data_IF_995800741019
#
_entry.id   IF_995800741019
#
_cell.length_a   1.000
_cell.length_b   1.000
_cell.length_c   1.000
_cell.angle_alpha   90.00
_cell.angle_beta   90.00
_cell.angle_gamma   90.00
#
_symmetry.space_group_name_H-M   'P 1'
#
loop_
_entity.id
_entity.type
_entity.pdbx_description
1 polymer ?
#
# COMPACT_ATOMS: atom_id res chain seq x y z
N UNK A 1 5.89 -8.35 -11.10
CA UNK A 1 4.40 -7.94 -10.36
C UNK A 1 4.66 -7.92 -8.54
N UNK A 2 4.15 -7.16 -8.45
CA UNK A 2 4.80 -7.40 -6.30
C UNK A 2 2.93 -6.74 -6.12
N UNK A 3 2.54 -7.92 -4.74
CA UNK A 3 1.55 -7.29 -4.02
C UNK A 3 2.05 -5.53 -3.21
N UNK A 4 1.14 -4.44 -3.43
CA UNK A 4 1.51 -3.10 -3.00
C UNK A 4 0.57 -3.03 -2.03
N UNK A 5 0.38 -1.71 -0.91
CA UNK A 5 -0.70 -1.34 -0.35
C UNK A 5 -0.43 0.19 -0.28
N UNK A 6 -1.47 0.60 -0.51
CA UNK A 6 -1.47 2.14 -0.33
C UNK A 6 -0.84 3.06 1.16
N UNK A 7 -0.53 3.85 1.59
CA UNK A 7 -0.23 4.35 2.39
C UNK A 7 -1.59 4.54 3.57
N UNK A 8 -2.32 5.10 3.40
CA UNK A 8 -4.15 4.98 3.88
C UNK A 8 -4.37 3.85 3.98
N UNK A 9 -4.67 3.38 3.04
CA UNK A 9 -4.97 1.97 3.22
C UNK A 9 -4.41 0.91 4.42
N UNK A 10 -2.71 0.72 4.15
CA UNK A 10 -2.02 0.65 5.27
C UNK A 10 -2.41 0.98 6.66
N UNK A 11 -2.34 2.38 6.84
CA UNK A 11 -3.15 2.89 8.36
C UNK A 11 -4.28 1.97 8.86
N UNK A 12 -5.17 1.96 7.62
CA UNK A 12 -6.77 1.54 7.85
C UNK A 12 -6.43 -0.06 8.35
N UNK A 13 -5.98 -0.89 7.14
CA UNK A 13 -5.67 -2.02 8.10
C UNK A 13 -4.87 -2.17 9.35
N UNK A 14 -3.81 -1.43 9.58
CA UNK A 14 -3.06 -1.43 11.13
C UNK A 14 -4.18 -0.87 12.42
N UNK A 15 -4.99 -0.25 12.00
CA UNK A 15 -5.98 0.85 13.05
C UNK A 15 -7.18 -0.63 12.86
N UNK A 16 -7.34 -1.57 12.57
CA UNK A 16 -8.11 -2.24 12.42
C UNK A 16 -7.65 -3.24 13.05
N UNK A 17 -6.81 -3.72 13.15
CA UNK A 17 -5.73 -4.87 13.82
C UNK A 17 -5.54 -4.76 15.33
N UNK A 18 -5.42 -3.25 15.33
CA UNK A 18 -5.13 -2.72 16.70
C UNK A 18 -6.81 -2.40 18.01
N UNK A 19 -7.91 -2.32 16.95
CA UNK A 19 -8.91 -2.17 17.77
C UNK A 19 -9.39 -3.42 18.27
N UNK A 20 -8.90 -4.72 17.08
CA UNK A 20 -9.42 -6.32 17.47
C UNK A 20 -8.37 -6.53 18.63
N UNK A 21 -7.16 -5.91 18.70
CA UNK A 21 -5.82 -6.40 19.94
C UNK A 21 -7.42 -5.89 21.21
N UNK A 22 -7.32 -4.83 21.09
CA UNK A 22 -7.96 -3.72 21.98
C UNK A 22 -9.17 -4.42 22.57
N UNK A 23 -9.49 -5.18 21.74
CA UNK A 23 -11.10 -5.66 21.92
C UNK A 23 -10.96 -7.27 22.62
N UNK A 24 -9.84 -7.42 22.76
CA UNK A 24 -9.77 -8.82 23.21
C UNK A 24 -9.22 -10.04 22.34
N UNK A 25 -9.09 -9.65 21.00
CA UNK A 25 -8.73 -10.84 20.01
C UNK A 25 -7.79 -10.87 19.82
N UNK A 26 -7.35 -12.22 20.18
CA UNK A 26 -5.92 -12.93 19.96
C UNK A 26 -5.65 -12.77 18.71
N UNK A 27 -4.26 -11.93 18.37
CA UNK A 27 -3.90 -11.67 16.77
C UNK A 27 -2.85 -12.75 16.86
N UNK A 28 -2.58 -13.22 15.96
CA UNK A 28 -1.18 -14.34 14.81
C UNK A 28 -0.30 -12.91 15.13
N UNK A 29 1.21 -13.88 15.91
CA UNK A 29 2.14 -13.21 15.77
C UNK A 29 2.50 -12.82 14.46
N UNK A 30 2.36 -13.09 13.15
CA UNK A 30 2.63 -12.57 11.96
C UNK A 30 1.32 -12.54 10.87
N UNK A 31 1.24 -11.51 10.43
CA UNK A 31 0.04 -11.37 9.43
C UNK A 31 1.40 -10.51 7.73
N UNK A 32 0.70 -11.03 7.15
CA UNK A 32 0.92 -10.35 5.68
C UNK A 32 -0.23 -8.64 5.53
N UNK A 33 0.23 -7.40 5.07
CA UNK A 33 -0.73 -6.19 5.10
C UNK A 33 -0.13 -6.22 3.57
N UNK A 34 -1.22 -6.42 2.34
CA UNK A 34 -1.27 -5.77 1.37
C UNK A 34 -2.72 -5.61 0.89
N UNK A 35 -2.98 -5.18 -0.59
CA UNK A 35 -4.17 -5.19 -1.00
C UNK A 35 -4.25 -6.50 -1.70
N UNK A 36 -5.40 -7.22 -2.12
CA UNK A 36 -5.31 -9.00 -3.13
C UNK A 36 -5.06 -8.55 -4.07
N UNK A 37 -3.73 -9.40 -4.63
CA UNK A 37 -3.72 -9.27 -5.95
C UNK A 37 -1.65 -8.74 -6.08
N UNK A 38 -1.41 -8.87 -7.33
CA UNK A 38 -0.17 -8.24 -7.90
C UNK A 38 -0.52 -7.23 -8.67
N UNK A 39 0.43 -6.11 -8.69
CA UNK A 39 0.70 -5.18 -9.94
C UNK A 39 1.85 -4.58 -10.55
N UNK A 40 2.04 -4.08 -11.70
CA UNK A 40 3.15 -4.01 -12.03
C UNK A 40 3.77 -2.91 -12.06
N UNK A 41 5.03 -2.58 -11.83
CA UNK A 41 5.67 -1.21 -11.59
C UNK A 41 5.59 -0.04 -12.49
N UNK A 42 5.31 -0.72 -13.42
CA UNK A 42 4.93 -0.07 -14.73
C UNK A 42 3.45 0.68 -14.59
N UNK A 43 3.24 -0.19 -14.28
CA UNK A 43 1.05 0.14 -14.53
C UNK A 43 1.01 1.44 -13.15
N UNK A 44 1.73 1.16 -11.93
CA UNK A 44 2.09 2.09 -11.23
C UNK A 44 2.58 3.68 -11.78
N UNK A 45 3.76 3.45 -12.19
CA UNK A 45 4.47 4.49 -12.87
C UNK A 45 3.66 5.25 -14.21
N UNK A 46 2.75 4.56 -15.01
CA UNK A 46 1.49 5.37 -15.67
C UNK A 46 0.66 5.38 -14.87
N UNK A 47 0.33 4.70 -13.68
CA UNK A 47 -1.24 5.34 -13.73
C UNK A 47 -0.08 7.23 -12.33
N UNK A 48 1.09 6.95 -12.07
CA UNK A 48 1.13 8.13 -11.53
C UNK A 48 1.44 8.91 -12.66
N UNK A 49 1.42 9.18 -13.50
CA UNK A 49 1.51 10.40 -14.72
C UNK A 49 3.68 10.61 -15.01
N UNK A 50 4.26 9.62 -14.05
CA UNK A 50 5.93 9.16 -14.39
C UNK A 50 6.37 8.60 -15.72
N UNK A 51 6.98 9.70 -16.29
CA UNK A 51 8.11 9.09 -17.14
C UNK A 51 8.85 8.18 -16.46
N UNK A 52 9.18 6.82 -17.70
CA UNK A 52 10.23 5.60 -17.24
C UNK A 52 11.01 5.22 -18.20
N UNK A 53 12.18 4.83 -18.55
CA UNK A 53 12.95 3.99 -19.63
C UNK A 53 12.81 2.36 -18.92
N UNK A 54 12.35 0.94 -20.20
CA UNK A 54 12.64 0.01 -19.84
C UNK A 54 14.23 -0.35 -19.10
N UNK A 55 14.81 -1.17 -18.62
CA UNK A 55 15.79 -1.65 -18.62
C UNK A 55 15.98 -3.03 -18.38
N UNK A 56 16.58 -4.07 -18.75
CA UNK A 56 16.55 -5.51 -18.77
C UNK A 56 17.12 -5.53 -17.07
N UNK A 57 15.92 -6.58 -16.94
CA UNK A 57 16.13 -6.81 -15.32
C UNK A 57 17.35 -7.88 -15.12
N UNK A 58 17.75 -7.65 -14.04
CA UNK A 58 19.49 -8.79 -13.85
C UNK A 58 19.26 -10.09 -13.33
N UNK A 59 20.36 -11.02 -13.63
CA UNK A 59 20.15 -12.23 -13.35
C UNK A 59 19.40 -12.33 -11.92
N UNK A 60 18.49 -13.07 -11.97
CA UNK A 60 18.35 -13.39 -10.39
C UNK A 60 16.88 -12.41 -9.60
N UNK A 61 16.46 -11.32 -10.66
CA UNK A 61 15.55 -10.47 -10.13
C UNK A 61 14.06 -11.70 -10.23
N UNK A 62 13.93 -11.29 -8.97
CA UNK A 62 12.29 -12.10 -8.78
C UNK A 62 11.14 -11.28 -9.25
N UNK A 63 10.71 -12.08 -10.70
CA UNK A 63 9.50 -12.08 -11.42
C UNK A 63 8.46 -11.39 -10.40
N UNK A 64 7.96 -12.10 -9.93
CA UNK A 64 6.29 -11.64 -9.47
C UNK A 64 6.82 -12.02 -7.49
N UNK A 65 6.15 -11.38 -6.54
CA UNK A 65 6.17 -11.60 -5.38
C UNK A 65 4.67 -11.08 -4.68
N UNK A 66 3.96 -12.16 -4.55
CA UNK A 66 2.58 -12.07 -4.65
C UNK A 66 2.45 -12.59 -2.56
N UNK A 67 1.74 -11.81 -1.59
CA UNK A 67 1.88 -11.91 -0.13
C UNK A 67 0.24 -12.91 -0.17
N UNK A 68 0.42 -13.49 0.36
CA UNK A 68 -0.78 -14.25 0.84
C UNK A 68 -1.42 -13.61 2.19
N UNK A 69 -2.97 -13.06 1.64
CA UNK A 69 -3.85 -12.03 2.53
C UNK A 69 -4.56 -12.57 3.19
N UNK A 70 -4.82 -14.18 2.93
CA UNK A 70 -6.10 -14.86 4.08
C UNK A 70 -6.53 -14.94 5.45
N UNK A 71 -5.20 -14.78 5.63
CA UNK A 71 -5.13 -14.45 7.16
C UNK A 71 -5.71 -12.85 7.63
N UNK A 72 -5.01 -12.25 6.68
CA UNK A 72 -5.74 -10.84 7.17
C UNK A 72 -7.40 -10.29 6.90
N UNK A 73 -7.99 -11.10 6.15
CA UNK A 73 -9.13 -11.06 5.30
C UNK A 73 -10.10 -11.84 6.41
N UNK A 74 -9.97 -13.26 6.80
CA UNK A 74 -10.16 -13.68 8.14
C UNK A 74 -10.66 -12.56 9.50
N UNK A 75 -9.51 -12.20 9.57
CA UNK A 75 -9.39 -10.38 10.71
C UNK A 75 -10.11 -9.66 10.50
N UNK A 76 -10.25 -8.58 9.19
CA UNK A 76 -10.51 -7.44 9.26
C UNK A 76 -11.65 -7.23 7.93
N UNK A 77 -11.69 -8.76 7.20
CA UNK A 77 -12.18 -8.48 5.87
C UNK A 77 -11.75 -8.47 4.78
N UNK A 78 -12.03 -8.88 3.69
CA UNK A 78 -10.75 -9.02 2.66
C UNK A 78 -10.43 -7.81 2.33
N UNK A 79 -8.94 -7.34 1.67
CA UNK A 79 -8.66 -6.39 0.94
C UNK A 79 -9.23 -5.77 -0.12
N UNK A 80 -9.29 -4.85 -0.46
CA UNK A 80 -9.63 -4.64 -1.75
C UNK A 80 -8.76 -5.28 -2.83
N UNK A 81 -8.96 -5.24 -4.08
CA UNK A 81 -8.10 -5.73 -5.12
C UNK A 81 -7.80 -4.72 -5.78
N UNK A 82 -6.08 -5.04 -5.80
CA UNK A 82 -5.24 -4.25 -6.26
C UNK A 82 -4.91 -3.93 -7.54
N UNK A 83 -5.18 -2.61 -7.49
CA UNK A 83 -5.37 -1.91 -9.08
C UNK A 83 -4.25 -0.70 -8.86
N UNK A 84 -3.88 -0.45 -10.07
CA UNK A 84 -2.44 0.71 -10.08
C UNK A 84 -2.51 1.80 -9.65
N UNK A 85 -4.49 2.90 -10.62
CA UNK A 85 -4.91 3.64 -10.53
C UNK A 85 -5.60 3.89 -8.94
N UNK A 86 -6.12 3.12 -7.97
CA UNK A 86 -6.36 3.04 -6.61
C UNK A 86 -5.40 3.30 -5.86
N UNK A 87 -4.24 2.55 -5.93
CA UNK A 87 -2.95 2.64 -4.97
C UNK A 87 -2.37 3.93 -5.20
N UNK A 88 -2.55 4.34 -6.73
CA UNK A 88 -1.56 5.88 -7.42
C UNK A 88 -2.21 7.27 -6.11
N UNK A 89 -4.31 7.10 -6.20
CA UNK A 89 -4.98 7.77 -5.82
C UNK A 89 -4.84 8.02 -4.27
N UNK A 90 -4.29 7.21 -3.70
CA UNK A 90 -4.51 6.70 -2.12
C UNK A 90 -3.22 7.30 -1.48
N UNK A 91 -1.91 7.17 -2.33
CA UNK A 91 -0.53 7.60 -2.53
C UNK A 91 -0.91 9.13 -2.72
N UNK A 92 -1.30 9.90 -3.16
CA UNK A 92 -1.71 11.04 -3.77
C UNK A 92 -2.28 11.95 -2.36
N UNK A 93 -2.98 10.92 -1.51
CA UNK A 93 -4.40 11.40 -0.31
C UNK A 93 -2.80 12.00 0.93
N UNK A 94 -1.92 11.20 0.50
CA UNK A 94 -0.65 11.50 2.02
C UNK A 94 0.50 12.56 1.29
N UNK A 95 0.24 12.52 -0.43
CA UNK A 95 1.72 13.67 -0.41
C UNK A 95 0.86 15.54 -0.50
N UNK A 96 -0.28 15.47 -0.78
CA UNK A 96 -1.50 16.68 0.09
C UNK A 96 -0.88 17.47 1.48
N UNK A 97 -1.02 16.07 2.28
CA UNK A 97 -1.14 16.89 3.18
C UNK A 97 0.33 17.24 3.99
N UNK A 98 1.13 16.41 3.59
CA UNK A 98 2.53 16.68 3.19
C UNK A 98 2.63 18.39 2.89
N UNK A 99 2.43 18.43 1.54
CA UNK A 99 2.20 19.81 1.17
C UNK A 99 1.77 20.42 1.30
N UNK A 100 0.63 20.76 2.31
CA UNK A 100 -0.18 21.56 3.16
C UNK A 100 0.98 21.76 4.28
N UNK A 101 1.34 20.93 5.31
CA UNK A 101 2.08 21.08 6.09
C UNK A 101 3.18 22.18 6.19
N UNK A 102 4.06 21.59 4.82
CA UNK A 102 5.16 22.34 4.90
C UNK A 102 4.47 23.67 3.99
N UNK A 103 3.85 24.23 3.90
CA UNK A 103 3.29 25.60 3.38
C UNK A 103 3.03 26.62 4.52
N UNK A 104 2.30 25.70 5.39
CA UNK A 104 2.08 26.25 6.89
C UNK A 104 3.24 26.36 8.24
N UNK A 105 4.25 25.81 7.45
CA UNK A 105 5.49 25.99 8.50
C UNK A 105 6.61 26.82 8.22
N UNK A 106 6.15 27.06 6.47
CA UNK A 106 6.73 28.20 5.67
C UNK A 106 6.17 29.54 5.98
N UNK A 107 4.61 29.84 6.16
CA UNK A 107 4.00 31.23 6.23
C UNK A 107 4.35 31.87 8.12
N UNK A 108 4.67 31.17 8.65
CA UNK A 108 5.12 31.35 10.48
C UNK A 108 6.88 31.67 10.02
N UNK A 109 7.35 32.31 9.46
CA UNK A 109 8.64 32.61 9.57
C UNK A 109 8.57 33.81 8.70
#
# INVERSE_FOLDING_TARGET
ARSYVGPCALAGQIAALAVLARDGTALPGLVNLALDGTVRMDDLLRAAGRGWLPRPAPPGLIGAVRLDVARLAGLIGAPAQADAAAIVADLRRVERVRTEAQREAGNRR
#
